data_IF_686641056025
#
_entry.id   IF_686641056025
#
_cell.length_a   1.000
_cell.length_b   1.000
_cell.length_c   1.000
_cell.angle_alpha   90.00
_cell.angle_beta   90.00
_cell.angle_gamma   90.00
#
_symmetry.space_group_name_H-M   'P 1'
#
loop_
_entity.id
_entity.type
_entity.pdbx_description
1 polymer ?
#
# COMPACT_ATOMS: atom_id res chain seq x y z
N UNK A 1 16.79 3.28 -6.61
CA UNK A 1 16.37 2.31 -6.34
C UNK A 1 15.19 1.16 -6.35
N UNK A 2 15.39 2.03 -4.84
CA UNK A 2 14.19 1.03 -4.04
C UNK A 2 12.62 1.70 -4.43
N UNK A 3 12.49 2.30 -4.93
CA UNK A 3 10.88 3.74 -4.77
C UNK A 3 10.87 3.09 -6.05
N UNK A 4 11.54 2.70 -6.97
CA UNK A 4 10.94 2.36 -8.95
C UNK A 4 10.71 0.72 -8.48
N UNK A 5 11.31 -0.03 -8.26
CA UNK A 5 11.04 -1.09 -8.19
C UNK A 5 9.77 -1.09 -7.23
N UNK A 6 9.79 -0.61 -6.02
CA UNK A 6 8.29 -0.69 -5.48
C UNK A 6 6.83 -0.50 -6.27
N UNK A 7 7.50 0.56 -7.15
CA UNK A 7 6.43 1.58 -7.79
C UNK A 7 6.00 0.17 -8.65
N UNK A 8 6.60 -0.62 -9.51
CA UNK A 8 6.89 -1.68 -10.23
C UNK A 8 5.90 -2.63 -9.98
N UNK A 9 5.91 -3.41 -8.47
CA UNK A 9 5.49 -4.39 -7.79
C UNK A 9 4.22 -3.98 -7.09
N UNK A 10 3.85 -2.88 -6.83
CA UNK A 10 2.76 -1.97 -6.62
C UNK A 10 1.64 -2.00 -7.50
N UNK A 11 2.49 -1.51 -8.79
CA UNK A 11 1.77 -1.71 -9.61
C UNK A 11 0.74 -3.15 -10.59
N UNK A 12 2.18 -3.98 -10.73
CA UNK A 12 1.79 -5.49 -10.94
C UNK A 12 0.39 -6.11 -9.96
N UNK A 13 1.28 -5.46 -8.57
CA UNK A 13 0.20 -6.26 -7.77
C UNK A 13 -1.51 -5.76 -7.73
N UNK A 14 -1.34 -4.60 -7.60
CA UNK A 14 -2.75 -3.76 -7.70
C UNK A 14 -3.12 -3.64 -9.02
N UNK A 15 -2.66 -4.33 -10.15
CA UNK A 15 -3.62 -4.62 -11.02
C UNK A 15 -4.46 -5.78 -10.42
N UNK A 16 -3.37 -6.82 -10.29
CA UNK A 16 -4.20 -8.04 -9.79
C UNK A 16 -5.20 -7.79 -8.56
N UNK A 17 -5.11 -7.64 -7.58
CA UNK A 17 -5.88 -7.51 -6.95
C UNK A 17 -7.29 -6.52 -7.10
N UNK A 18 -7.24 -5.05 -7.86
CA UNK A 18 -7.85 -4.87 -8.61
C UNK A 18 -8.78 -5.35 -9.70
N UNK A 19 -8.39 -6.14 -10.03
CA UNK A 19 -8.90 -6.98 -11.33
C UNK A 19 -9.95 -8.27 -10.32
N UNK A 20 -9.57 -8.60 -9.11
CA UNK A 20 -9.83 -9.84 -8.37
C UNK A 20 -11.31 -9.25 -7.68
N UNK A 21 -11.29 -7.98 -7.09
CA UNK A 21 -11.81 -7.02 -6.66
C UNK A 21 -13.08 -6.57 -7.19
N UNK A 22 -13.07 -6.30 -8.71
CA UNK A 22 -14.14 -6.07 -9.72
C UNK A 22 -15.01 -6.83 -9.89
N UNK A 23 -14.06 -8.76 -10.10
CA UNK A 23 -14.78 -9.66 -10.11
C UNK A 23 -15.86 -9.62 -8.51
N UNK A 24 -15.47 -9.14 -8.05
CA UNK A 24 -16.32 -9.67 -6.63
C UNK A 24 -17.57 -8.62 -6.28
N UNK A 25 -16.96 -7.36 -6.40
CA UNK A 25 -17.82 -5.86 -5.82
C UNK A 25 -18.56 -5.71 -7.20
N UNK A 26 -18.66 -6.90 -8.60
CA UNK A 26 -19.48 -6.36 -10.00
C UNK A 26 -19.26 -4.64 -10.19
N UNK A 27 -18.30 -4.04 -9.50
CA UNK A 27 -17.25 -2.83 -10.08
C UNK A 27 -16.58 -3.04 -11.45
N UNK A 28 -16.55 -2.33 -12.38
CA UNK A 28 -15.85 -2.00 -13.93
C UNK A 28 -15.02 -1.65 -13.99
N UNK A 29 -13.70 -2.73 -13.54
CA UNK A 29 -12.41 -2.76 -13.41
C UNK A 29 -11.76 -1.42 -14.58
N UNK A 30 -10.90 -0.90 -14.13
CA UNK A 30 -10.34 0.40 -15.03
C UNK A 30 -8.91 0.21 -14.77
N UNK A 31 -7.87 -0.25 -15.16
CA UNK A 31 -6.58 -0.85 -15.22
C UNK A 31 -5.46 0.33 -15.02
N UNK A 32 -6.05 1.48 -15.86
CA UNK A 32 -5.03 2.72 -15.26
C UNK A 32 -5.20 3.29 -14.22
N UNK A 33 -6.19 3.70 -13.79
CA UNK A 33 -7.11 4.18 -12.75
C UNK A 33 -6.49 3.04 -11.49
N UNK A 34 -6.65 2.00 -11.42
CA UNK A 34 -6.08 0.72 -10.61
C UNK A 34 -4.57 1.34 -10.26
N UNK A 35 -3.80 0.96 -11.88
CA UNK A 35 -2.23 1.08 -11.24
C UNK A 35 -1.91 2.43 -10.08
N UNK A 36 -2.03 3.49 -10.49
CA UNK A 36 -1.58 4.66 -10.25
C UNK A 36 -2.08 4.92 -8.85
N UNK A 37 -3.18 4.19 -8.60
CA UNK A 37 -3.94 4.76 -6.66
C UNK A 37 -2.86 3.49 -5.94
N UNK A 38 -2.59 2.54 -6.76
CA UNK A 38 -2.00 1.27 -5.99
C UNK A 38 -0.56 1.64 -5.54
N UNK A 39 0.30 2.48 -6.48
CA UNK A 39 1.12 2.90 -6.56
C UNK A 39 1.20 3.79 -5.66
N UNK A 40 0.19 4.97 -5.72
CA UNK A 40 0.36 6.28 -4.44
C UNK A 40 -0.05 5.34 -2.72
N UNK A 41 -0.70 4.95 -3.13
CA UNK A 41 -0.73 3.62 -1.49
C UNK A 41 0.04 2.79 -1.03
N UNK A 42 0.77 2.83 -2.02
CA UNK A 42 1.80 1.20 -1.71
C UNK A 42 3.20 2.08 -1.48
N UNK A 43 3.86 3.57 -1.94
CA UNK A 43 4.78 4.22 -1.17
C UNK A 43 4.25 5.13 -0.10
N UNK A 44 2.51 5.41 -0.31
CA UNK A 44 2.51 6.25 1.31
C UNK A 44 2.84 4.91 2.53
N UNK A 45 2.22 3.83 2.12
CA UNK A 45 2.58 2.59 3.31
C UNK A 45 4.45 2.60 2.95
N UNK A 46 5.09 2.61 2.42
CA UNK A 46 6.58 2.49 2.79
C UNK A 46 7.20 3.51 3.63
N UNK A 47 6.31 4.49 3.71
CA UNK A 47 6.69 5.53 5.03
C UNK A 47 5.95 5.96 5.96
N UNK A 48 4.59 5.31 5.65
CA UNK A 48 3.33 5.75 7.09
C UNK A 48 3.84 4.36 8.09
N UNK A 49 3.96 3.21 7.70
CA UNK A 49 4.14 2.11 8.15
C UNK A 49 5.38 2.20 9.61
N UNK A 50 6.98 2.45 8.58
CA UNK A 50 7.90 2.39 9.91
C UNK A 50 7.41 3.58 10.89
N UNK A 51 6.73 4.77 10.37
CA UNK A 51 6.51 6.02 11.05
C UNK A 51 5.43 5.36 12.46
N UNK A 52 4.54 5.10 12.04
CA UNK A 52 3.59 4.26 13.08
C UNK A 52 4.24 3.18 13.84
N UNK A 53 4.78 2.08 13.47
CA UNK A 53 5.23 1.03 13.89
C UNK A 53 6.84 1.89 15.42
N UNK A 54 7.22 2.89 14.77
CA UNK A 54 8.30 3.64 15.80
C UNK A 54 7.17 4.06 16.89
N UNK A 55 6.29 4.92 16.70
CA UNK A 55 5.47 5.45 17.86
C UNK A 55 4.48 4.36 18.32
N UNK A 56 4.63 3.20 17.65
CA UNK A 56 3.71 2.10 18.79
C UNK A 56 4.82 1.67 19.83
N UNK A 57 6.35 1.64 19.36
CA UNK A 57 7.04 1.03 20.17
C UNK A 57 7.79 2.40 21.25
N UNK A 58 7.88 3.53 21.15
CA UNK A 58 7.54 4.54 22.31
C UNK A 58 6.15 4.16 22.90
N UNK A 59 5.25 4.31 22.75
CA UNK A 59 4.49 4.28 23.57
C UNK A 59 4.64 3.33 24.77
N UNK A 60 4.70 2.36 24.07
CA UNK A 60 4.58 0.71 24.76
C UNK A 60 6.11 0.87 25.93
N UNK A 61 7.14 1.49 25.53
CA UNK A 61 7.96 2.04 26.38
C UNK A 61 7.82 2.85 27.72
N UNK A 62 7.25 3.72 27.39
CA UNK A 62 6.55 5.12 28.57
C UNK A 62 5.79 4.50 29.51
N UNK A 63 4.81 3.15 28.92
CA UNK A 63 3.98 2.52 29.66
C UNK A 63 4.28 1.63 30.64
N UNK A 64 5.69 1.37 30.96
CA UNK A 64 5.58 0.52 31.42
C UNK A 64 6.91 1.04 32.32
N UNK A 65 7.09 1.98 32.27
CA UNK A 65 8.17 2.89 33.16
C UNK A 65 7.12 3.80 34.61
#
# INVERSE_FOLDING_TARGET
MRYITAAFWCALFGEVLGYLVGQMTGVTFNPGLTALVTIIVGEAALILVPALSDSAEAEKADSQA
#
